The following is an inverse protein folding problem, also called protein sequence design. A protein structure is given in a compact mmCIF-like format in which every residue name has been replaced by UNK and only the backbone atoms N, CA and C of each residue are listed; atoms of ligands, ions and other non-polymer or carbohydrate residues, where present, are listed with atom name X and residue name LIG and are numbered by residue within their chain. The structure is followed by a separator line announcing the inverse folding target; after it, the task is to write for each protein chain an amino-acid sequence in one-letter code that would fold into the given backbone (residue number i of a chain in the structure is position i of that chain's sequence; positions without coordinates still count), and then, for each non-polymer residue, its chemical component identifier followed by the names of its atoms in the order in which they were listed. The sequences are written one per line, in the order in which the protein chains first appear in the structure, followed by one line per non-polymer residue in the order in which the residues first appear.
data_IF_329966927768
#
_entry.id   IF_329966927768
#
_cell.length_a   1.000
_cell.length_b   1.000
_cell.length_c   1.000
_cell.angle_alpha   90.00
_cell.angle_beta   90.00
_cell.angle_gamma   90.00
#
_symmetry.space_group_name_H-M   'P 1'
#
loop_
_entity.id
_entity.type
_entity.pdbx_description
1 polymer ?
#
# COMPACT_ATOMS: atom_id res chain seq x y z
N UNK A 1 6.90 6.41 17.02
CA UNK A 1 5.94 5.23 16.17
C UNK A 1 4.86 5.44 15.95
N UNK A 2 3.70 6.10 16.59
CA UNK A 2 2.74 6.35 16.50
C UNK A 2 2.16 7.87 14.91
N UNK A 3 3.30 8.26 15.17
CA UNK A 3 3.16 9.49 13.61
C UNK A 3 3.21 8.38 12.07
N UNK A 4 3.98 7.40 12.73
CA UNK A 4 4.59 6.77 11.49
C UNK A 4 3.11 5.68 10.58
N UNK A 5 2.69 5.24 12.24
CA UNK A 5 1.20 4.67 11.47
C UNK A 5 0.12 5.27 11.15
N UNK A 6 0.03 6.49 12.24
CA UNK A 6 -0.84 7.91 10.77
C UNK A 6 -0.60 7.95 9.22
N UNK A 7 0.91 8.22 9.21
CA UNK A 7 1.08 8.13 7.81
C UNK A 7 0.80 6.80 6.97
N UNK A 8 1.21 5.45 7.66
CA UNK A 8 1.06 4.13 6.42
C UNK A 8 -0.39 4.31 6.39
N UNK A 9 -1.13 4.51 7.20
CA UNK A 9 -3.05 4.39 7.28
C UNK A 9 -3.13 5.67 6.19
N UNK A 10 -2.76 6.94 6.20
CA UNK A 10 -3.65 8.03 5.39
C UNK A 10 -2.90 7.19 3.85
N UNK A 11 -1.74 6.66 3.79
CA UNK A 11 -1.45 6.54 2.87
C UNK A 11 -1.99 4.85 2.23
N UNK A 12 -2.35 4.18 2.32
CA UNK A 12 -3.39 3.23 2.67
C UNK A 12 -4.84 3.22 2.17
N UNK A 13 -5.30 4.25 2.86
CA UNK A 13 -6.63 5.34 3.08
C UNK A 13 -6.90 5.60 1.39
N UNK A 14 -5.71 6.64 1.06
CA UNK A 14 -5.81 7.04 -0.40
C UNK A 14 -5.79 6.18 -1.45
N UNK A 15 -5.04 5.21 -1.10
CA UNK A 15 -5.06 4.12 -1.87
C UNK A 15 -5.87 3.29 -2.42
N UNK A 16 -7.27 2.91 -1.48
CA UNK A 16 -8.22 2.26 -1.61
C UNK A 16 -9.21 3.34 -2.36
N UNK A 17 -9.19 4.47 -1.81
CA UNK A 17 -9.96 5.12 -2.39
C UNK A 17 -9.95 4.95 -3.88
N UNK A 18 -8.77 5.63 -4.54
CA UNK A 18 -8.21 4.98 -5.74
C UNK A 18 -8.58 4.02 -6.53
N UNK A 19 -8.44 2.97 -5.79
CA UNK A 19 -8.65 1.98 -6.25
C UNK A 19 -10.17 1.61 -6.85
N UNK A 20 -10.66 1.77 -5.53
CA UNK A 20 -12.13 1.53 -5.75
C UNK A 20 -12.96 2.46 -6.89
N UNK A 21 -12.54 4.25 -6.87
CA UNK A 21 -13.05 4.70 -8.06
C UNK A 21 -12.53 4.15 -9.61
N UNK A 22 -11.27 3.44 -9.64
CA UNK A 22 -10.40 2.48 -11.20
C UNK A 22 -11.63 1.48 -11.13
N UNK A 23 -12.15 0.56 -10.46
CA UNK A 23 -13.23 -0.23 -10.50
C UNK A 23 -14.23 -0.21 -10.74
N UNK A 24 -14.76 0.92 -10.27
CA UNK A 24 -15.98 1.47 -10.39
C UNK A 24 -16.81 1.22 -12.10
N UNK A 25 -18.03 0.63 -12.25
CA UNK A 25 -18.37 -0.06 -13.59
C UNK A 25 -19.06 1.57 -14.60
N UNK A 26 -19.78 2.53 -14.01
CA UNK A 26 -19.83 3.72 -13.72
C UNK A 26 -19.36 4.85 -13.35
N UNK A 27 -20.16 6.00 -13.96
CA UNK A 27 -20.09 7.31 -12.97
C UNK A 27 -20.64 7.48 -11.99
N UNK A 28 -21.80 7.15 -12.01
CA UNK A 28 -22.57 6.93 -10.32
C UNK A 28 -21.90 5.80 -9.20
N UNK A 29 -21.52 4.86 -9.63
CA UNK A 29 -20.47 4.23 -8.73
C UNK A 29 -19.46 4.73 -8.14
N UNK A 30 -19.11 5.01 -8.95
CA UNK A 30 -17.37 5.91 -8.93
C UNK A 30 -17.94 7.31 -7.57
N UNK A 31 -18.72 8.17 -7.98
CA UNK A 31 -18.86 9.49 -6.86
C UNK A 31 -19.44 8.25 -6.01
N UNK A 32 -20.48 7.53 -5.75
CA UNK A 32 -20.96 6.68 -4.38
C UNK A 32 -19.36 6.22 -3.74
N UNK A 33 -18.34 5.84 -4.06
CA UNK A 33 -16.90 5.52 -3.50
C UNK A 33 -16.54 6.29 -2.94
N UNK A 34 -16.50 8.00 -4.29
CA UNK A 34 -15.78 9.38 -3.78
C UNK A 34 -16.38 9.87 -2.55
N UNK A 35 -17.67 9.75 -1.59
CA UNK A 35 -18.24 10.51 -0.94
C UNK A 35 -18.16 9.89 0.65
N UNK A 36 -18.08 8.31 0.11
CA UNK A 36 -17.48 7.57 1.70
C UNK A 36 -16.57 7.93 2.12
N UNK A 37 -16.47 7.56 3.71
CA UNK A 37 -15.05 7.59 4.17
C UNK A 37 -13.85 6.47 4.00
N UNK A 38 -12.63 6.55 3.57
CA UNK A 38 -11.96 6.08 3.53
C UNK A 38 -11.57 5.06 4.12
N UNK A 39 -11.71 4.69 5.66
CA UNK A 39 -11.57 3.97 6.63
C UNK A 39 -11.97 2.26 6.26
N UNK A 40 -12.92 2.13 5.43
CA UNK A 40 -13.73 1.04 4.83
C UNK A 40 -13.99 1.30 3.52
N UNK A 41 -13.07 0.19 3.26
CA UNK A 41 -13.88 -0.58 2.03
C UNK A 41 -12.67 -1.18 1.66
N UNK A 42 -12.71 -3.10 1.09
CA UNK A 42 -12.23 -3.50 0.34
C UNK A 42 -13.17 -4.16 -0.55
N UNK A 43 -13.36 -3.48 -1.98
CA UNK A 43 -14.36 -4.28 -2.41
C UNK A 43 -14.06 -5.62 -3.25
N UNK A 44 -14.76 -6.16 -2.43
CA UNK A 44 -14.59 -7.81 -2.29
C UNK A 44 -14.99 -8.00 -4.06
N UNK A 45 -14.18 -8.77 -4.92
CA UNK A 45 -14.42 -9.73 -6.13
C UNK A 45 -14.22 -11.30 -5.56
N UNK A 46 -14.88 -12.27 -5.46
CA UNK A 46 -15.12 -13.22 -5.10
C UNK A 46 -14.59 -14.13 -6.35
N UNK A 47 -13.48 -14.67 -6.69
CA UNK A 47 -13.45 -15.22 -7.55
C UNK A 47 -13.38 -16.77 -7.27
N UNK A 48 -13.79 -17.74 -8.07
CA UNK A 48 -13.97 -18.82 -8.00
C UNK A 48 -14.91 -19.57 -6.88
N UNK A 49 -15.68 -19.27 -6.74
CA UNK A 49 -16.22 -19.92 -5.64
C UNK A 49 -17.10 -21.09 -5.78
N UNK A 50 -16.76 -22.08 -5.23
CA UNK A 50 -16.57 -23.98 -5.18
C UNK A 50 -17.87 -24.44 -4.84
N UNK A 51 -18.49 -24.02 -4.43
CA UNK A 51 -20.10 -24.41 -4.02
C UNK A 51 -21.43 -24.08 -4.50
N UNK A 52 -22.03 -24.30 -5.71
CA UNK A 52 -23.41 -23.55 -5.67
C UNK A 52 -24.15 -24.05 -4.80
N UNK A 53 -23.95 -25.02 -4.65
CA UNK A 53 -25.20 -25.85 -4.07
C UNK A 53 -25.80 -25.11 -3.15
N UNK A 54 -25.23 -24.13 -2.23
CA UNK A 54 -25.73 -23.13 -1.37
C UNK A 54 -27.11 -22.12 -1.89
N UNK A 55 -26.77 -21.81 -3.40
CA UNK A 55 -27.00 -21.07 -4.49
C UNK A 55 -28.66 -22.07 -4.51
N UNK A 56 -28.77 -23.31 -4.28
CA UNK A 56 -29.75 -24.04 -5.15
C UNK A 56 -31.13 -23.50 -4.90
N UNK A 57 -31.73 -23.05 -3.67
CA UNK A 57 -32.64 -22.38 -3.50
C UNK A 57 -32.90 -21.21 -4.71
N UNK A 58 -32.10 -20.40 -4.75
CA UNK A 58 -31.42 -19.36 -5.25
C UNK A 58 -32.18 -19.14 -6.37
N UNK A 59 -31.34 -20.78 -7.58
CA UNK A 59 -31.74 -21.24 -8.64
C UNK A 59 -32.82 -21.99 -9.11
N UNK A 60 -33.86 -21.91 -7.98
CA UNK A 60 -34.95 -22.31 -8.72
C UNK A 60 -36.13 -21.48 -8.77
N UNK A 61 -36.38 -21.68 -10.30
CA UNK A 61 -37.21 -20.87 -11.56
C UNK A 61 -38.70 -20.37 -10.20
N UNK A 62 -38.89 -21.25 -9.44
CA UNK A 62 -40.23 -21.04 -8.24
C UNK A 62 -40.25 -19.71 -7.71
N UNK A 63 -38.84 -20.11 -7.15
CA UNK A 63 -38.71 -18.64 -5.69
C UNK A 63 -38.18 -17.50 -6.67
N UNK A 64 -37.53 -17.60 -8.20
CA UNK A 64 -37.40 -16.02 -8.86
C UNK A 64 -39.24 -15.61 -9.04
N UNK A 65 -39.98 -16.71 -9.11
CA UNK A 65 -41.18 -16.36 -9.61
C UNK A 65 -41.98 -16.27 -8.26
N UNK A 66 -41.51 -15.94 -7.37
CA UNK A 66 -42.29 -16.02 -5.46
C UNK A 66 -41.61 -14.21 -5.45
N UNK A 67 -40.28 -14.33 -5.72
CA UNK A 67 -39.45 -12.53 -5.42
C UNK A 67 -40.54 -11.67 -6.62
N UNK A 68 -40.97 -12.12 -7.91
CA UNK A 68 -40.91 -11.02 -9.27
C UNK A 68 -42.86 -10.90 -8.76
N UNK A 69 -43.59 -11.68 -8.51
CA UNK A 69 -44.78 -11.76 -8.00
C UNK A 69 -44.92 -11.19 -6.51
N UNK A 70 -43.99 -11.08 -5.54
CA UNK A 70 -44.24 -10.56 -4.21
C UNK A 70 -43.63 -8.91 -4.43
N UNK A 71 -42.58 -8.50 -4.83
CA UNK A 71 -41.90 -7.27 -4.76
C UNK A 71 -42.20 -6.58 -6.42
N UNK A 72 -42.70 -7.39 -7.40
CA UNK A 72 -42.27 -6.35 -9.18
C UNK A 72 -44.22 -6.60 -8.80
N UNK A 73 -44.96 -7.49 -8.94
CA UNK A 73 -46.29 -7.32 -9.08
C UNK A 73 -47.30 -6.01 -8.79
N UNK A 74 -47.67 -5.01 -9.14
CA UNK A 74 -48.88 -4.46 -8.87
C UNK A 74 -47.80 -3.20 -8.61
N UNK A 75 -46.73 -3.53 -9.14
CA UNK A 75 -45.65 -2.17 -9.02
C UNK A 75 -46.35 -1.01 -9.89
N UNK A 76 -46.78 0.33 -9.86
CA UNK A 76 -46.96 1.28 -10.67
C UNK A 76 -46.34 2.08 -11.35
N UNK A 77 -44.53 1.00 -10.56
CA UNK A 77 -43.33 1.97 -11.17
C UNK A 77 -42.48 0.78 -12.37
N UNK A 78 -41.82 1.08 -12.96
CA UNK A 78 -40.92 -0.12 -13.84
C UNK A 78 -40.39 -0.48 -13.19
N UNK A 79 -40.24 -1.38 -12.05
CA UNK A 79 -39.63 -2.52 -11.65
C UNK A 79 -39.27 -3.82 -12.04
N UNK A 80 -37.81 -3.77 -12.53
CA UNK A 80 -37.31 -5.22 -13.63
C UNK A 80 -37.30 -6.12 -12.28
N UNK A 81 -38.26 -7.00 -12.62
CA UNK A 81 -37.87 -8.35 -12.38
C UNK A 81 -36.50 -9.28 -12.40
N UNK A 82 -36.45 -10.24 -11.93
CA UNK A 82 -35.65 -11.23 -12.27
C UNK A 82 -35.92 -12.81 -13.53
N UNK A 83 -35.03 -12.52 -14.49
CA UNK A 83 -35.11 -13.41 -15.14
C UNK A 83 -35.52 -14.80 -14.79
N UNK A 84 -36.44 -15.48 -15.50
CA UNK A 84 -36.63 -17.20 -14.65
C UNK A 84 -36.47 -17.87 -15.57
N UNK A 85 -35.64 -17.62 -16.88
CA UNK A 85 -35.02 -18.84 -17.62
C UNK A 85 -33.47 -19.00 -17.62
N UNK A 86 -32.63 -17.88 -16.54
CA UNK A 86 -31.34 -18.41 -16.47
C UNK A 86 -31.56 -18.83 -15.11
N UNK A 87 -30.69 -20.51 -15.35
CA UNK A 87 -29.85 -20.66 -14.25
C UNK A 87 -28.54 -19.84 -14.14
N UNK A 88 -29.01 -19.11 -13.33
CA UNK A 88 -27.31 -17.98 -13.29
C UNK A 88 -26.66 -18.28 -12.65
N UNK A 89 -26.55 -19.35 -11.70
CA UNK A 89 -25.05 -19.75 -11.05
C UNK A 89 -24.77 -21.28 -11.35
N UNK A 90 -24.12 -21.40 -12.16
CA UNK A 90 -23.91 -23.00 -12.55
C UNK A 90 -22.23 -23.16 -12.83
N UNK A 91 -21.58 -24.09 -11.78
CA UNK A 91 -19.91 -24.90 -12.17
C UNK A 91 -19.22 -24.07 -11.46
N UNK A 92 -18.08 -22.80 -12.27
CA UNK A 92 -17.64 -21.40 -11.47
C UNK A 92 -17.96 -20.63 -12.08
N UNK A 93 -18.56 -19.84 -10.73
CA UNK A 93 -18.55 -18.53 -11.47
C UNK A 93 -18.18 -17.26 -10.70
N UNK A 94 -18.41 -16.17 -11.02
CA UNK A 94 -17.58 -14.86 -10.24
C UNK A 94 -18.42 -14.39 -10.14
N UNK A 95 -18.71 -13.72 -8.66
CA UNK A 95 -19.83 -12.55 -7.97
C UNK A 95 -18.79 -11.00 -7.63
N UNK A 96 -19.52 -10.23 -7.98
CA UNK A 96 -19.20 -8.63 -7.41
C UNK A 96 -20.06 -8.25 -6.97
N UNK A 97 -19.70 -7.81 -5.78
CA UNK A 97 -20.94 -7.01 -4.80
C UNK A 97 -20.21 -5.14 -5.26
N UNK A 98 -20.98 -4.43 -5.05
CA UNK A 98 -20.63 -2.99 -5.13
C UNK A 98 -19.98 -2.50 -3.88
N UNK A 99 -20.40 -2.61 -2.78
CA UNK A 99 -20.46 -2.17 -1.42
C UNK A 99 -19.88 -3.23 -0.30
N UNK A 100 -19.30 -3.65 -0.28
CA UNK A 100 -18.81 -4.10 0.79
C UNK A 100 -17.66 -3.87 1.85
N UNK A 101 -17.85 -3.87 3.36
CA UNK A 101 -17.08 -3.46 4.00
C UNK A 101 -16.75 -4.32 5.51
N UNK A 102 -15.57 -4.16 6.08
CA UNK A 102 -15.56 -4.66 7.31
C UNK A 102 -15.26 -3.66 8.31
N UNK A 103 -15.87 -3.58 9.51
CA UNK A 103 -15.26 -2.04 9.84
C UNK A 103 -14.38 -2.27 10.88
N UNK A 104 -13.50 -1.53 11.28
CA UNK A 104 -12.16 -1.67 11.57
C UNK A 104 -12.17 -0.64 12.73
N UNK A 105 -12.12 -1.31 14.27
CA UNK A 105 -12.15 0.11 14.94
C UNK A 105 -10.33 0.78 15.21
N UNK A 106 -10.43 2.05 15.21
CA UNK A 106 -9.44 2.42 15.20
C UNK A 106 -8.92 2.89 16.80
N UNK A 107 -8.56 2.18 17.43
CA UNK A 107 -7.92 1.96 18.94
C UNK A 107 -7.56 3.64 19.77
N UNK A 108 -7.33 4.64 19.07
CA UNK A 108 -7.36 5.83 19.10
C UNK A 108 -8.52 6.79 19.61
N UNK A 109 -9.96 6.63 18.91
CA UNK A 109 -10.96 7.56 19.07
C UNK A 109 -11.84 6.83 20.02
N UNK A 110 -12.18 7.60 21.11
CA UNK A 110 -13.34 7.07 21.77
C UNK A 110 -14.66 7.48 21.53
N UNK A 111 -14.88 8.05 19.99
CA UNK A 111 -16.19 7.89 19.51
C UNK A 111 -16.40 6.83 18.51
N UNK A 112 -17.63 6.26 19.35
CA UNK A 112 -18.27 4.92 18.12
C UNK A 112 -19.00 5.89 16.94
N UNK A 113 -18.61 5.39 15.89
CA UNK A 113 -18.64 5.82 14.55
C UNK A 113 -20.31 4.72 14.24
N UNK A 114 -21.36 5.73 13.56
CA UNK A 114 -22.55 5.21 13.28
C UNK A 114 -22.10 4.76 11.94
N UNK A 115 -23.38 3.69 11.47
CA UNK A 115 -23.61 3.31 10.10
C UNK A 115 -23.89 4.76 9.04
N UNK A 116 -25.11 5.43 10.03
CA UNK A 116 -25.11 6.80 9.27
C UNK A 116 -24.03 7.52 9.06
N UNK A 117 -23.21 8.05 10.21
CA UNK A 117 -21.72 8.70 9.98
C UNK A 117 -20.84 8.89 8.81
N UNK A 118 -20.75 7.12 8.34
CA UNK A 118 -20.55 6.17 7.13
C UNK A 118 -21.17 7.19 6.28
N UNK A 119 -22.54 6.87 6.20
CA UNK A 119 -23.41 7.22 4.72
C UNK A 119 -23.39 8.69 4.50
N UNK A 120 -23.10 9.58 5.94
CA UNK A 120 -23.80 11.19 5.49
C UNK A 120 -23.57 11.99 4.75
N UNK A 121 -22.97 11.86 3.80
CA UNK A 121 -22.78 12.43 2.64
C UNK A 121 -23.72 12.20 1.60
N UNK A 122 -24.44 11.07 1.81
CA UNK A 122 -25.25 10.21 0.74
C UNK A 122 -26.23 10.73 1.53
N UNK A 123 -26.63 10.21 2.64
CA UNK A 123 -28.40 10.68 3.52
C UNK A 123 -28.36 11.58 4.09
N UNK A 124 -27.70 12.35 4.08
CA UNK A 124 -27.93 14.00 4.69
C UNK A 124 -27.79 14.82 3.92
N UNK A 125 -28.19 14.83 2.59
CA UNK A 125 -27.75 15.76 1.42
C UNK A 125 -29.14 17.00 1.78
N UNK A 126 -28.34 18.48 1.58
CA UNK A 126 -29.15 19.30 1.98
C UNK A 126 -29.92 20.05 1.41
N UNK A 127 -30.34 19.14 -0.29
CA UNK A 127 -31.27 18.99 -0.91
C UNK A 127 -32.32 18.43 -0.52
N UNK A 128 -32.50 17.60 0.57
CA UNK A 128 -33.42 16.99 1.12
C UNK A 128 -34.96 17.74 1.51
N UNK A 129 -34.95 19.02 1.36
CA UNK A 129 -36.41 19.99 1.98
C UNK A 129 -37.35 19.41 1.93
N UNK A 130 -37.47 19.10 0.54
CA UNK A 130 -38.92 18.44 -0.09
C UNK A 130 -40.02 17.80 0.51
N UNK A 131 -39.49 16.85 1.86
CA UNK A 131 -40.45 16.29 2.69
C UNK A 131 -40.18 14.50 2.34
N UNK A 132 -39.42 14.62 1.55
CA UNK A 132 -39.26 13.25 0.58
C UNK A 132 -38.19 12.38 1.12
N UNK A 133 -38.40 11.25 1.60
CA UNK A 133 -37.75 9.84 2.31
C UNK A 133 -36.76 10.00 1.64
N UNK A 134 -35.21 9.88 1.91
CA UNK A 134 -34.01 9.59 1.45
C UNK A 134 -33.55 8.41 1.68
N UNK A 135 -33.82 7.74 2.84
CA UNK A 135 -33.85 6.68 3.40
C UNK A 135 -35.13 5.94 4.11
N UNK A 136 -35.20 5.07 3.51
CA UNK A 136 -36.06 3.68 3.77
C UNK A 136 -35.55 2.40 4.41
N UNK A 137 -36.22 1.83 5.82
CA UNK A 137 -35.83 0.55 6.23
C UNK A 137 -37.32 -0.70 5.93
N UNK A 138 -36.64 -1.17 5.39
CA UNK A 138 -37.67 -2.24 5.00
C UNK A 138 -38.58 -2.97 6.20
N UNK A 139 -37.57 -3.46 7.26
CA UNK A 139 -37.97 -4.04 8.34
C UNK A 139 -38.66 -3.49 9.38
N UNK A 140 -38.88 -2.21 9.46
CA UNK A 140 -39.52 -1.19 10.26
C UNK A 140 -40.73 -0.76 9.64
N UNK A 141 -41.32 -0.23 8.37
CA UNK A 141 -42.04 0.39 7.51
C UNK A 141 -43.26 0.05 7.93
N UNK A 142 -43.61 -0.78 7.95
CA UNK A 142 -45.56 -0.89 8.49
C UNK A 142 -45.51 -0.55 9.82
N UNK A 143 -44.68 -0.60 11.28
CA UNK A 143 -44.59 -0.45 12.25
C UNK A 143 -44.59 1.14 12.61
N UNK A 144 -46.53 1.19 12.61
CA UNK A 144 -46.72 2.64 13.05
C UNK A 144 -45.87 3.70 13.78
N UNK A 145 -44.85 3.49 14.32
CA UNK A 145 -44.08 4.35 14.60
C UNK A 145 -43.31 4.36 13.49
N UNK A 146 -43.54 6.13 13.22
CA UNK A 146 -42.49 7.40 12.32
C UNK A 146 -41.25 7.67 13.02
N UNK A 147 -40.33 6.51 13.03
CA UNK A 147 -38.55 7.04 13.56
C UNK A 147 -38.72 7.25 11.71
N UNK A 148 -37.66 8.12 11.78
CA UNK A 148 -37.26 8.26 10.78
C UNK A 148 -36.13 7.33 10.31
N UNK A 149 -36.25 6.87 9.28
CA UNK A 149 -35.08 5.63 8.90
C UNK A 149 -33.35 5.93 9.01
N UNK A 150 -33.08 7.31 9.14
CA UNK A 150 -32.30 7.69 9.45
C UNK A 150 -31.75 7.74 10.49
N UNK A 151 -32.22 7.44 12.11
CA UNK A 151 -32.03 7.50 13.03
C UNK A 151 -31.86 6.12 13.58
N UNK A 152 -32.56 5.01 12.77
CA UNK A 152 -32.11 3.61 12.52
C UNK A 152 -30.78 3.53 12.49
N UNK A 153 -30.30 4.09 11.43
CA UNK A 153 -28.88 4.48 11.02
C UNK A 153 -28.00 4.66 11.69
N UNK A 154 -28.22 5.82 12.51
CA UNK A 154 -27.61 6.19 13.70
C UNK A 154 -27.45 5.22 14.75
N UNK A 155 -28.48 4.84 15.49
CA UNK A 155 -28.84 3.77 16.38
C UNK A 155 -27.55 2.60 15.46
N UNK A 156 -27.10 2.09 14.63
CA UNK A 156 -26.58 0.84 13.88
C UNK A 156 -24.49 1.26 13.88
N UNK A 157 -24.42 0.97 15.17
CA UNK A 157 -22.92 1.49 15.81
C UNK A 157 -22.20 0.82 15.47
N UNK A 158 -21.36 1.09 14.77
CA UNK A 158 -19.92 0.28 14.29
C UNK A 158 -18.85 -0.59 14.97
N UNK A 159 -19.31 -1.84 15.49
CA UNK A 159 -18.35 -2.19 16.48
C UNK A 159 -17.01 -2.83 15.59
N UNK A 160 -16.04 -3.44 15.88
CA UNK A 160 -14.80 -4.44 15.71
C UNK A 160 -15.39 -5.49 14.72
N UNK A 161 -14.50 -5.97 13.15
CA UNK A 161 -15.32 -6.48 12.59
C UNK A 161 -16.87 -6.97 12.47
N UNK A 162 -17.61 -5.63 12.60
CA UNK A 162 -18.45 -5.73 12.11
C UNK A 162 -18.73 -5.51 10.31
N UNK A 163 -19.51 -6.25 9.45
CA UNK A 163 -19.90 -6.34 8.55
C UNK A 163 -21.25 -5.40 7.66
N UNK A 164 -20.62 -4.70 6.55
CA UNK A 164 -21.80 -4.08 6.19
C UNK A 164 -21.89 -4.47 4.60
N UNK A 165 -23.23 -4.67 4.21
CA UNK A 165 -23.33 -5.25 2.57
C UNK A 165 -23.96 -3.83 1.92
N UNK A 166 -23.62 -3.30 1.25
CA UNK A 166 -24.66 -2.15 -0.04
C UNK A 166 -24.65 -3.06 -1.54
N UNK A 167 -25.46 -3.00 -2.22
CA UNK A 167 -25.31 -2.60 -3.47
C UNK A 167 -25.64 -1.42 -4.40
N UNK A 168 -25.18 -1.16 -5.09
CA UNK A 168 -25.55 0.17 -5.94
C UNK A 168 -25.43 0.23 -7.30
N UNK A 169 -27.01 1.04 -7.65
CA UNK A 169 -27.70 1.04 -8.66
C UNK A 169 -27.84 2.67 -9.04
N UNK A 170 -27.91 2.98 -10.05
CA UNK A 170 -27.98 4.52 -11.08
C UNK A 170 -29.36 4.84 -11.80
N UNK A 171 -30.14 3.38 -11.54
CA UNK A 171 -31.93 2.80 -12.14
C UNK A 171 -32.63 2.68 -10.96
N UNK A 172 -33.63 3.30 -10.36
CA UNK A 172 -34.62 2.67 -9.56
C UNK A 172 -35.16 1.58 -10.10
N UNK A 173 -35.36 1.59 -11.41
CA UNK A 173 -36.37 0.48 -12.25
C UNK A 173 -35.67 -1.28 -11.73
N UNK A 174 -34.05 -1.33 -11.07
CA UNK A 174 -33.29 -2.29 -11.19
C UNK A 174 -33.51 -2.79 -9.97
N UNK A 175 -34.23 -2.23 -8.64
CA UNK A 175 -33.57 -1.99 -7.24
C UNK A 175 -34.07 -3.70 -6.81
N UNK A 176 -34.97 -4.39 -7.35
CA UNK A 176 -35.24 -5.93 -7.55
C UNK A 176 -34.04 -6.93 -7.91
N UNK A 177 -33.66 -6.59 -8.80
CA UNK A 177 -32.20 -7.51 -9.36
C UNK A 177 -31.27 -7.27 -8.23
N UNK A 178 -31.02 -6.13 -7.65
CA UNK A 178 -29.94 -5.96 -6.37
C UNK A 178 -29.99 -6.06 -5.54
N UNK A 179 -31.32 -5.70 -4.75
CA UNK A 179 -31.96 -7.23 -3.76
C UNK A 179 -31.72 -8.93 -3.99
N UNK A 180 -31.93 -8.96 -5.09
CA UNK A 180 -31.36 -10.10 -5.11
C UNK A 180 -30.01 -10.73 -5.73
N UNK A 181 -28.81 -9.41 -5.65
CA UNK A 181 -27.54 -9.43 -5.55
C UNK A 181 -27.22 -10.14 -3.92
N UNK A 182 -28.07 -9.01 -3.25
CA UNK A 182 -27.82 -9.04 -1.73
C UNK A 182 -28.32 -10.67 -1.04
N UNK A 183 -29.33 -11.21 -1.62
CA UNK A 183 -29.91 -12.80 -1.72
C UNK A 183 -28.94 -13.36 -1.77
N UNK A 184 -28.00 -13.57 -2.76
CA UNK A 184 -27.00 -14.38 -3.49
C UNK A 184 -25.89 -13.82 -2.48
N UNK A 185 -25.47 -12.81 -1.89
CA UNK A 185 -24.36 -12.78 -1.16
C UNK A 185 -24.84 -13.57 0.15
N UNK A 186 -25.69 -13.05 0.94
CA UNK A 186 -26.31 -13.88 2.43
C UNK A 186 -26.27 -15.23 2.19
N UNK A 187 -27.11 -16.14 1.14
CA UNK A 187 -26.55 -17.31 0.97
C UNK A 187 -25.44 -18.05 0.78
N UNK A 188 -24.34 -16.99 0.34
CA UNK A 188 -23.04 -17.45 0.24
C UNK A 188 -22.43 -16.93 1.35
N UNK A 189 -23.00 -16.44 2.51
CA UNK A 189 -22.41 -15.84 3.74
C UNK A 189 -20.87 -16.38 4.58
N UNK A 190 -21.27 -18.15 4.54
CA UNK A 190 -20.23 -18.14 4.45
C UNK A 190 -18.82 -18.72 4.23
N UNK A 191 -18.68 -18.13 2.78
CA UNK A 191 -17.60 -18.30 1.71
C UNK A 191 -17.93 -16.49 1.66
N UNK A 192 -18.25 -15.55 1.18
CA UNK A 192 -18.42 -14.08 1.36
C UNK A 192 -18.03 -14.16 2.80
N UNK A 193 -18.42 -14.15 3.92
CA UNK A 193 -18.03 -13.60 5.03
C UNK A 193 -17.42 -13.37 6.03
N UNK A 194 -16.85 -15.32 5.55
CA UNK A 194 -15.86 -15.68 6.70
C UNK A 194 -14.55 -15.05 7.07
N UNK A 195 -14.41 -15.25 7.86
CA UNK A 195 -12.66 -14.89 8.12
C UNK A 195 -12.13 -16.09 8.27
N UNK A 196 -10.95 -16.08 6.77
CA UNK A 196 -9.74 -17.25 6.93
C UNK A 196 -9.30 -16.49 7.75
N UNK A 197 -8.95 -16.22 9.15
CA UNK A 197 -7.62 -16.21 9.80
C UNK A 197 -8.17 -15.40 11.08
N UNK A 198 -9.42 -15.50 11.21
CA UNK A 198 -9.31 -14.17 13.21
C UNK A 198 -9.79 -15.27 14.00
N UNK A 199 -9.62 -15.46 14.99
CA UNK A 199 -10.12 -16.57 16.20
C UNK A 199 -10.58 -15.51 16.88
N UNK A 200 -11.38 -14.58 16.45
CA UNK A 200 -12.41 -13.94 17.15
C UNK A 200 -14.02 -14.08 16.29
N UNK A 201 -14.38 -15.03 17.20
CA UNK A 201 -15.61 -15.59 16.45
C UNK A 201 -17.09 -14.82 16.55
N UNK A 202 -16.84 -13.04 16.26
CA UNK A 202 -18.09 -12.37 16.43
C UNK A 202 -18.24 -11.23 14.87
N UNK A 203 -17.96 -12.09 13.73
CA UNK A 203 -18.20 -11.25 12.80
C UNK A 203 -19.45 -11.46 12.29
N UNK A 204 -20.31 -10.45 12.69
CA UNK A 204 -21.92 -10.28 12.77
C UNK A 204 -22.03 -9.15 11.46
N UNK A 205 -22.91 -9.34 10.69
CA UNK A 205 -23.89 -9.00 9.15
C UNK A 205 -24.62 -7.65 10.30
N UNK A 206 -23.98 -6.55 10.17
CA UNK A 206 -24.76 -5.54 10.83
C UNK A 206 -25.86 -4.90 10.21
N UNK A 207 -25.56 -4.75 8.84
CA UNK A 207 -26.56 -4.46 8.13
C UNK A 207 -26.66 -4.58 6.47
N UNK A 208 -27.75 -4.67 5.82
CA UNK A 208 -27.65 -4.77 4.34
C UNK A 208 -28.46 -3.63 3.76
N UNK A 209 -28.31 -2.73 2.38
CA UNK A 209 -28.99 -2.49 1.97
C UNK A 209 -28.55 -1.95 0.39
N UNK A 210 -29.06 -0.98 -0.33
CA UNK A 210 -28.74 -0.64 -1.95
C UNK A 210 -28.89 0.97 -1.71
N UNK A 211 -27.82 1.31 -2.51
CA UNK A 211 -27.82 3.11 -2.66
C UNK A 211 -28.29 3.02 -3.91
N UNK A 212 -29.23 3.87 -4.19
CA UNK A 212 -29.92 4.46 -5.65
C UNK A 212 -29.89 5.67 -6.01
N UNK A 213 -29.31 5.57 -6.88
CA UNK A 213 -29.26 6.81 -7.83
C UNK A 213 -30.66 7.04 -9.17
N UNK A 214 -30.29 7.89 -9.56
CA UNK A 214 -31.33 8.46 -10.90
C UNK A 214 -32.43 9.09 -10.09
N UNK A 215 -33.82 8.79 -10.70
CA UNK A 215 -35.05 9.80 -10.87
C UNK A 215 -35.54 9.59 -9.18
N UNK A 216 -35.69 10.75 -8.11
CA UNK A 216 -36.15 10.80 -6.32
C UNK A 216 -37.50 10.09 -6.57
N UNK A 217 -38.28 10.77 -7.59
CA UNK A 217 -39.88 10.25 -7.56
C UNK A 217 -40.18 8.77 -7.88
N UNK A 218 -39.30 8.25 -8.80
CA UNK A 218 -39.26 6.28 -9.16
C UNK A 218 -38.56 6.17 -7.95
N UNK A 219 -37.93 6.53 -7.15
CA UNK A 219 -36.74 5.60 -6.56
C UNK A 219 -37.90 5.74 -5.33
N UNK A 220 -38.42 6.59 -4.70
CA UNK A 220 -39.87 6.75 -3.68
C UNK A 220 -40.83 5.25 -3.99
N UNK A 221 -41.11 5.72 -5.45
CA UNK A 221 -42.59 5.11 -5.64
C UNK A 221 -42.19 3.66 -5.77
N UNK A 222 -40.67 3.63 -5.92
CA UNK A 222 -40.50 2.41 -6.34
C UNK A 222 -40.24 1.18 -4.54
N UNK A 223 -39.26 1.64 -4.09
CA UNK A 223 -38.96 1.61 -2.60
C UNK A 223 -40.23 1.63 -2.04
N UNK A 224 -40.97 2.78 -1.54
CA UNK A 224 -42.54 2.41 -0.70
C UNK A 224 -42.91 1.18 -1.24
N UNK A 225 -43.39 0.75 -2.43
CA UNK A 225 -44.14 -0.22 -3.33
C UNK A 225 -43.43 -1.38 -2.63
N UNK A 226 -42.23 -1.73 -2.24
CA UNK A 226 -41.27 -3.43 -1.78
C UNK A 226 -41.36 -2.94 -0.15
N UNK A 227 -41.15 -1.89 0.02
CA UNK A 227 -41.60 -1.82 1.98
C UNK A 227 -42.90 -2.29 2.21
N UNK A 228 -43.68 -1.64 1.83
CA UNK A 228 -44.93 -2.47 1.40
C UNK A 228 -45.43 -3.48 2.13
N UNK A 229 -44.42 -4.59 0.83
CA UNK A 229 -44.77 -5.72 0.34
C UNK A 229 -43.81 -6.71 1.33
N UNK A 230 -42.65 -5.94 2.04
CA UNK A 230 -42.01 -6.44 3.31
C UNK A 230 -42.47 -7.72 3.83
N UNK A 231 -43.56 -7.22 3.91
CA UNK A 231 -44.29 -8.64 5.37
C UNK A 231 -44.71 -9.53 4.31
N UNK A 232 -45.27 -9.70 3.40
CA UNK A 232 -45.64 -10.73 1.94
C UNK A 232 -44.47 -10.83 1.79
N UNK A 233 -43.10 -10.79 1.72
CA UNK A 233 -41.96 -11.58 1.45
C UNK A 233 -41.13 -12.26 2.58
N UNK A 234 -41.74 -11.96 3.78
CA UNK A 234 -41.48 -12.90 4.88
C UNK A 234 -42.27 -14.13 4.52
N UNK A 235 -43.91 -14.02 4.19
CA UNK A 235 -44.60 -15.03 4.08
C UNK A 235 -44.17 -15.81 2.94
N UNK A 236 -43.32 -15.25 1.64
CA UNK A 236 -43.05 -15.80 0.44
C UNK A 236 -42.02 -16.40 0.66
N UNK A 237 -41.37 -16.65 1.84
CA UNK A 237 -39.87 -17.11 2.16
C UNK A 237 -38.64 -16.79 1.21
N UNK A 238 -38.98 -15.02 1.30
CA UNK A 238 -37.66 -14.37 0.79
C UNK A 238 -36.86 -14.71 1.82
N UNK A 239 -35.53 -15.18 1.42
CA UNK A 239 -34.21 -15.06 2.52
C UNK A 239 -33.80 -14.20 2.98
N UNK A 240 -33.92 -12.54 2.10
CA UNK A 240 -33.23 -11.14 2.93
C UNK A 240 -34.38 -11.05 4.06
N UNK A 241 -35.83 -11.14 3.64
CA UNK A 241 -36.97 -10.58 4.75
C UNK A 241 -36.76 -11.65 5.85
N UNK A 242 -36.31 -12.89 5.57
CA UNK A 242 -36.46 -13.85 7.09
C UNK A 242 -35.24 -13.66 7.43
N UNK A 243 -34.11 -13.17 7.18
CA UNK A 243 -32.76 -12.85 7.97
C UNK A 243 -32.17 -12.28 8.79
N UNK A 244 -33.70 -11.72 9.26
CA UNK A 244 -33.44 -10.69 10.35
C UNK A 244 -32.08 -9.61 10.49
N UNK A 245 -31.89 -9.21 9.28
CA UNK A 245 -30.62 -7.96 9.05
C UNK A 245 -31.43 -6.98 8.85
N UNK A 246 -31.12 -5.88 9.12
CA UNK A 246 -31.98 -4.68 9.07
C UNK A 246 -31.34 -4.30 7.33
N UNK A 247 -32.14 -3.92 6.58
CA UNK A 247 -32.11 -3.85 5.34
C UNK A 247 -32.75 -1.99 5.01
N UNK A 248 -32.23 -1.69 4.10
CA UNK A 248 -31.74 -0.06 4.32
C UNK A 248 -31.84 0.45 2.33
N UNK A 249 -32.56 0.97 1.54
CA UNK A 249 -32.86 2.14 0.93
C UNK A 249 -32.54 3.23 0.67
N UNK A 250 -31.45 3.35 0.57
CA UNK A 250 -30.62 5.02 0.73
C UNK A 250 -30.63 5.48 -1.00
N UNK A 251 -31.18 6.90 -1.06
CA UNK A 251 -31.12 7.52 -1.99
C UNK A 251 -30.40 8.27 -2.51
N UNK A 252 -29.09 8.20 -3.32
CA UNK A 252 -28.09 9.25 -3.79
C UNK A 252 -28.22 9.90 -4.51
N UNK A 253 -28.76 11.80 -3.59
CA UNK A 253 -28.80 12.53 -5.17
C UNK A 253 -27.81 12.62 -6.16
N UNK A 254 -28.26 12.60 -7.62
CA UNK A 254 -27.23 13.48 -8.74
C UNK A 254 -26.69 14.60 -8.33
N UNK A 255 -25.16 14.27 -8.57
CA UNK A 255 -24.38 15.76 -7.87
C UNK A 255 -25.01 16.78 -8.92
N UNK A 256 -25.13 17.89 -8.06
CA UNK A 256 -25.25 19.15 -8.63
C UNK A 256 -24.30 19.33 -9.44
N UNK A 257 -23.99 20.27 -10.04
CA UNK A 257 -22.40 21.09 -10.92
C UNK A 257 -21.56 21.71 -9.42
N UNK A 258 -22.02 22.59 -8.42
CA UNK A 258 -21.88 22.72 -7.41
C UNK A 258 -20.90 21.39 -6.51
N UNK A 259 -21.52 20.23 -6.57
CA UNK A 259 -21.01 19.31 -5.79
C UNK A 259 -19.64 18.74 -6.65
N UNK A 260 -20.26 18.43 -8.06
CA UNK A 260 -18.81 18.13 -8.60
C UNK A 260 -17.59 18.91 -8.80
N UNK A 261 -18.25 20.15 -8.55
CA UNK A 261 -16.77 21.46 -8.21
C UNK A 261 -16.28 21.03 -7.18
N UNK A 262 -17.07 20.49 -6.09
CA UNK A 262 -16.29 20.65 -4.23
C UNK A 262 -15.78 18.92 -4.39
N UNK A 263 -16.08 18.27 -5.57
CA UNK A 263 -15.33 16.77 -5.61
C UNK A 263 -14.13 17.14 -6.06
N UNK A 264 -13.77 18.16 -7.28
CA UNK A 264 -12.84 18.21 -8.26
C UNK A 264 -11.90 19.74 -6.80
N UNK A 265 -12.39 20.35 -5.86
CA UNK A 265 -11.29 20.55 -4.84
C UNK A 265 -11.19 20.04 -3.84
N UNK A 266 -11.45 18.98 -3.41
CA UNK A 266 -11.02 17.87 -2.93
C UNK A 266 -10.03 17.57 -3.05
N UNK A 267 -10.26 16.46 -4.58
CA UNK A 267 -9.25 15.48 -5.08
C UNK A 267 -8.09 16.78 -5.53
N UNK A 268 -7.77 18.31 -5.65
CA UNK A 268 -7.26 19.40 -5.65
C UNK A 268 -6.01 19.51 -4.66
N UNK A 269 -7.01 19.44 -3.41
CA UNK A 269 -6.66 19.61 -2.13
C UNK A 269 -5.26 18.42 -1.68
N UNK A 270 -6.14 17.11 -2.02
CA UNK A 270 -5.67 16.22 -1.94
C UNK A 270 -4.37 16.15 -2.74
N UNK A 271 -4.23 16.46 -3.85
CA UNK A 271 -2.97 16.42 -4.96
C UNK A 271 -1.63 17.45 -4.15
N UNK A 272 -2.26 18.39 -3.98
CA UNK A 272 -1.72 19.36 -3.21
C UNK A 272 -0.71 18.77 -2.20
N UNK A 273 -1.20 18.11 -0.87
CA UNK A 273 -1.10 17.37 0.21
C UNK A 273 0.15 16.39 -0.57
N UNK A 274 -0.34 15.94 -1.48
CA UNK A 274 0.55 14.60 -2.05
C UNK A 274 1.96 15.22 -2.78
N UNK A 275 1.81 16.27 -3.42
CA UNK A 275 3.03 16.95 -3.49
C UNK A 275 4.32 17.53 -2.25
N UNK A 276 3.41 18.63 -1.61
CA UNK A 276 4.06 18.87 -0.78
C UNK A 276 5.00 17.50 0.17
N UNK A 277 4.07 16.13 0.71
CA UNK A 277 4.81 15.23 0.82
C UNK A 277 6.16 14.86 0.18
N UNK A 278 5.37 14.55 -0.92
CA UNK A 278 6.77 14.40 -1.72
C UNK A 278 7.68 15.51 -1.54
N UNK A 279 8.03 16.70 -1.86
CA UNK A 279 8.46 17.77 -1.73
C UNK A 279 9.32 17.63 -0.52
N UNK A 280 8.95 17.52 0.51
CA UNK A 280 9.26 16.68 1.84
C UNK A 280 10.53 16.36 1.91
N UNK A 281 10.10 14.42 1.13
CA UNK A 281 10.64 13.62 1.04
C UNK A 281 12.10 14.15 0.14
N UNK A 282 12.00 14.51 -0.75
CA UNK A 282 13.06 15.06 -1.77
C UNK A 282 14.03 16.00 -1.07
N UNK A 283 13.23 16.94 -0.24
CA UNK A 283 14.26 17.87 0.33
C UNK A 283 15.20 17.48 1.42
N UNK A 284 14.51 16.35 2.16
CA UNK A 284 15.70 15.47 2.97
C UNK A 284 16.27 14.61 2.18
N UNK A 285 16.15 13.71 0.93
CA UNK A 285 17.44 13.32 0.45
C UNK A 285 18.17 14.11 -0.05
N UNK A 286 17.94 15.47 -0.92
CA UNK A 286 18.44 16.27 -1.32
C UNK A 286 20.09 16.91 0.29
N UNK A 287 19.27 16.95 1.11
CA UNK A 287 20.09 17.43 2.50
C UNK A 287 20.92 16.18 2.93
N UNK A 288 20.54 14.71 2.61
CA UNK A 288 21.59 13.88 3.11
C UNK A 288 22.49 13.71 1.94
N UNK A 289 22.04 13.77 0.95
CA UNK A 289 23.06 14.03 0.07
C UNK A 289 24.36 14.83 -0.30
N UNK A 290 23.98 16.43 0.48
CA UNK A 290 24.83 17.01 0.86
C UNK A 290 25.47 16.65 1.90
N UNK A 291 25.24 16.18 3.45
CA UNK A 291 26.03 15.86 4.12
C UNK A 291 26.94 14.72 4.31
N UNK A 292 26.77 13.96 2.89
CA UNK A 292 27.69 12.82 2.00
C UNK A 292 28.50 13.45 1.47
N UNK A 293 28.09 14.44 0.72
CA UNK A 293 29.14 14.92 -0.11
C UNK A 293 30.38 15.91 0.09
N UNK A 294 29.93 16.82 1.54
CA UNK A 294 30.99 17.48 2.83
C UNK A 294 31.69 16.33 3.13
N UNK A 295 31.38 15.12 3.26
CA UNK A 295 32.02 13.89 4.29
C UNK A 295 33.30 13.28 2.83
N UNK A 296 32.69 13.25 2.01
CA UNK A 296 33.49 13.19 0.87
C UNK A 296 34.70 13.68 0.74
N UNK A 297 34.38 15.28 0.70
CA UNK A 297 35.25 16.03 0.57
C UNK A 297 36.46 16.29 1.63
N UNK A 298 35.88 16.10 2.70
CA UNK A 298 36.71 15.87 3.72
C UNK A 298 37.99 14.30 4.10
N UNK A 299 37.42 13.25 3.29
CA UNK A 299 37.85 12.28 3.00
C UNK A 299 38.94 12.65 1.97
N UNK A 300 38.82 13.17 1.16
CA UNK A 300 40.03 13.68 -0.14
C UNK A 300 40.63 14.40 0.18
N UNK A 301 40.35 15.76 1.12
CA UNK A 301 41.54 17.03 1.66
C UNK A 301 42.64 15.59 2.73
N UNK A 302 41.53 14.77 3.11
CA UNK A 302 42.78 13.75 4.19
C UNK A 302 43.81 12.87 3.29
N UNK A 303 43.11 12.63 2.26
CA UNK A 303 44.13 11.76 1.46
C UNK A 303 45.14 12.26 0.84
N UNK A 304 45.05 13.48 0.55
CA UNK A 304 45.60 14.61 -0.12
C UNK A 304 47.28 14.47 0.54
N UNK A 305 46.70 15.07 2.13
CA UNK A 305 47.84 14.72 3.35
C UNK A 305 48.54 14.37 3.31
N UNK A 306 47.90 13.23 3.30
CA UNK A 306 48.62 11.41 3.64
C UNK A 306 49.28 11.75 2.54
N UNK A 307 48.94 11.35 1.08
CA UNK A 307 50.15 11.74 0.19
C UNK A 307 51.17 12.48 0.09
N UNK A 308 50.62 14.03 0.41
CA UNK A 308 51.95 14.96 0.42
C UNK A 308 52.87 14.47 1.54
N UNK A 309 52.45 13.94 2.56
CA UNK A 309 53.30 13.31 3.52
C UNK A 309 54.25 12.40 3.39
N UNK A 310 53.87 11.49 2.80
CA UNK A 310 54.47 10.36 2.23
C UNK A 310 55.38 10.99 1.47
N UNK A 311 54.87 11.45 0.22
CA UNK A 311 55.91 12.13 -0.78
C UNK A 311 56.94 12.70 -0.05
N UNK A 312 57.33 13.70 0.53
CA UNK A 312 58.12 14.00 1.50
C UNK A 312 58.74 13.07 2.08
N UNK A 313 58.02 12.36 3.07
CA UNK A 313 59.36 11.18 4.12
C UNK A 313 60.02 10.27 2.58
N UNK A 314 59.48 10.18 1.76
CA UNK A 314 59.94 8.82 0.24
C UNK A 314 60.97 9.83 -0.10
N UNK A 315 60.96 11.29 -0.35
CA UNK A 315 61.93 12.52 -0.32
C UNK A 315 63.51 12.69 0.06
N UNK A 316 62.65 12.45 1.74
CA UNK A 316 64.18 12.58 2.20
C UNK A 316 64.45 11.45 2.41
N UNK A 317 64.19 9.96 2.27
CA UNK A 317 64.05 8.67 2.23
C UNK A 317 65.28 8.43 1.28
N UNK A 318 64.92 9.04 0.08
CA UNK A 318 66.13 8.73 -1.22
C UNK A 318 67.36 9.51 -1.12
N UNK A 319 67.15 10.88 -0.22
CA UNK A 319 68.81 11.89 -0.22
C UNK A 319 69.11 11.27 0.66
N UNK A 320 68.67 10.41 1.73
CA UNK A 320 69.72 10.27 2.51
C UNK A 320 70.66 8.58 2.28
N UNK A 321 69.71 7.88 0.95
CA UNK A 321 70.57 7.02 0.49
C UNK A 321 71.54 7.70 -0.56
N UNK A 322 70.86 8.64 -1.49
CA UNK A 322 72.32 9.10 -2.17
C UNK A 322 73.64 9.14 -1.64
N UNK A 323 72.94 10.04 -0.10
CA UNK A 323 74.05 10.25 0.88
C UNK A 323 74.97 9.26 1.22
N UNK A 324 74.48 7.96 1.39
CA UNK A 324 75.07 6.71 1.55
C UNK A 324 75.95 6.37 0.91
N UNK A 325 75.06 6.19 -0.39
CA UNK A 325 75.93 5.72 -1.48
C UNK A 325 76.99 6.42 -2.50
N UNK A 326 76.85 7.59 -1.49
CA UNK A 326 78.13 8.72 -2.28
C UNK A 326 79.29 8.55 -1.31
N UNK A 327 79.28 8.18 0.18
CA UNK A 327 80.26 7.93 1.07
C UNK A 327 80.36 5.98 1.04
N UNK A 328 80.19 5.26 0.20
CA UNK A 328 80.06 3.73 0.18
C UNK A 328 81.70 4.20 -1.54
N UNK A 329 80.83 5.28 -2.10
CA UNK A 329 81.80 5.11 -3.18
C UNK A 329 83.47 5.82 -2.70
N UNK A 330 82.96 6.49 -2.05
CA UNK A 330 84.57 7.68 -1.50
C UNK A 330 85.48 6.62 -0.38
N UNK A 331 84.67 5.51 0.33
CA UNK A 331 85.27 4.46 0.71
C UNK A 331 86.03 3.62 -0.25
N UNK A 332 84.71 3.15 -1.34
CA UNK A 332 85.43 2.11 -2.10
C UNK A 332 86.72 2.81 -2.99
N UNK A 333 86.68 3.84 -3.05
CA UNK A 333 87.95 4.83 -4.04
C UNK A 333 89.07 4.32 -2.77
N UNK A 334 88.84 5.36 -1.69
CA UNK A 334 90.15 4.93 -0.63
C UNK A 334 90.65 3.31 -0.14
N UNK A 335 89.85 2.17 -0.65
CA UNK A 335 90.16 1.17 -0.42
C UNK A 335 91.03 0.89 -1.70
N UNK A 336 90.84 1.31 -2.91
CA UNK A 336 91.51 0.89 -3.73
C UNK A 336 92.68 2.04 -3.67
N UNK A 337 93.08 2.96 -3.49
CA UNK A 337 94.32 3.55 -3.25
C UNK A 337 94.94 2.74 -2.04
N UNK A 338 94.63 2.21 -1.17
CA UNK A 338 94.90 1.37 0.22
C UNK A 338 95.72 0.05 -0.76
N UNK A 339 95.21 -0.83 -1.64
CA UNK A 339 95.27 -1.97 -2.29
C UNK A 339 96.28 -1.61 -3.40
N UNK A 340 96.61 -0.77 -4.33
CA UNK A 340 97.58 0.05 -5.02
C UNK A 340 98.89 0.09 -3.59
N UNK A 341 98.68 0.48 -3.31
CA UNK A 341 99.89 1.26 -2.21
C UNK A 341 100.40 -0.15 -1.68
N UNK A 342 99.72 -1.45 -1.48
CA UNK A 342 99.84 -2.44 -0.56
C UNK A 342 100.75 -2.96 -1.76
N UNK A 343 100.34 -3.49 -2.82
CA UNK A 343 100.97 -3.88 -4.33
C UNK A 343 102.34 -3.22 -4.17
N UNK A 344 102.37 -1.95 -4.56
CA UNK A 344 103.73 -1.29 -4.37
C UNK A 344 104.54 -2.13 -3.35
N UNK A 345 104.28 -1.60 -2.32
CA UNK A 345 104.55 -2.46 -0.57
C UNK A 345 105.50 -3.59 -1.55
N UNK A 346 104.39 -4.82 -1.81
CA UNK A 346 104.42 -6.45 -1.96
C UNK A 346 105.98 -6.40 -3.08
N UNK A 347 105.86 -5.40 -4.69
CA UNK A 347 106.32 -5.75 -5.34
C UNK A 347 107.91 -4.77 -4.74
N UNK A 348 108.26 -4.03 -3.91
CA UNK A 348 109.70 -3.27 -3.31
C UNK A 348 109.92 -4.44 -2.25
N UNK A 349 109.15 -5.37 -1.22
CA UNK A 349 109.80 -6.52 -0.51
C UNK A 349 110.41 -7.90 -1.39
N UNK A 350 109.44 -8.16 -2.60
CA UNK A 350 110.47 -9.25 -3.71
C UNK A 350 111.41 -8.69 -4.42
N UNK A 351 111.47 -6.73 -5.09
CA UNK A 351 112.92 -6.75 -5.36
C UNK A 351 114.02 -6.37 -4.34
N UNK A 352 113.84 -6.15 -2.66
CA UNK A 352 114.75 -6.36 -1.93
C UNK A 352 115.03 -7.82 -1.77
N UNK A 353 113.79 -8.51 -1.44
CA UNK A 353 114.87 -10.34 -1.17
C UNK A 353 115.05 -10.78 -2.14
N UNK A 354 115.01 -10.56 -3.65
CA UNK A 354 116.04 -11.06 -4.67
C UNK A 354 117.48 -10.37 -4.63
N UNK A 355 117.50 -9.23 -4.68
CA UNK A 355 118.29 -8.54 -3.56
C UNK A 355 119.38 -9.19 -2.92
N UNK A 356 118.70 -9.74 -1.85
CA UNK A 356 118.90 -10.28 -0.53
C UNK A 356 119.50 -11.83 -1.28
N UNK A 357 119.07 -12.81 -1.93
CA UNK A 357 119.24 -14.03 -2.56
C UNK A 357 120.44 -13.60 -3.22
N UNK A 358 120.20 -12.97 -4.13
CA UNK A 358 121.68 -12.78 -4.95
C UNK A 358 122.97 -11.99 -3.90
N UNK A 359 123.03 -11.59 -3.07
CA UNK A 359 124.20 -10.93 -2.31
C UNK A 359 124.73 -12.68 -1.39
N UNK A 360 123.76 -13.14 -1.12
CA UNK A 360 123.65 -14.63 -0.33
C UNK A 360 124.35 -15.43 -1.50
N UNK A 361 123.90 -15.86 -2.39
CA UNK A 361 124.17 -16.60 -3.50
C UNK A 361 125.98 -16.48 -4.07
N UNK A 362 126.19 -14.84 -4.08
CA UNK A 362 127.87 -14.99 -4.14
C UNK A 362 128.33 -14.34 -2.96
N UNK A 363 128.05 -15.03 -1.74
CA UNK A 363 128.73 -15.02 -0.65
C UNK A 363 129.02 -16.56 -0.99
N UNK A 364 127.96 -17.63 -0.44
CA UNK A 364 128.24 -19.06 -0.88
C UNK A 364 129.52 -19.43 -1.91
N UNK A 365 129.00 -18.47 -2.98
CA UNK A 365 130.33 -18.80 -4.07
C UNK A 365 131.46 -18.33 -3.87
N UNK A 366 131.78 -17.36 -2.17
CA UNK A 366 133.10 -17.44 -2.41
C UNK A 366 133.76 -18.10 -1.60
N UNK A 367 132.82 -18.67 -0.71
CA UNK A 367 133.21 -19.72 0.33
C UNK A 367 133.93 -21.28 -0.39
N UNK A 368 133.42 -21.33 -1.47
CA UNK A 368 133.95 -22.98 -2.27
C UNK A 368 135.68 -22.75 -2.58
N UNK A 369 136.18 -21.77 -2.23
CA UNK A 369 137.32 -21.30 -3.06
C UNK A 369 138.61 -21.87 -2.40
N UNK A 370 138.60 -22.12 -0.59
CA UNK A 370 139.36 -22.66 -0.09
C UNK A 370 140.01 -24.42 -0.04
#
# INVERSE_FOLDING_TARGET
MARSAADKSRKQEKSIRKLNRKTSSNWFESQVYANLPAIIVEMLMFLNLKNPQHLDHINRAEYRRAINSTLVMGSSGSLEGIPEESCTFKGKFKLKFDLYFRARSNSSNSSRVSLRDVLRSLVDSEDADDGVPQVIALHSYDDDKVADARDELEGLLLSENALIHFEITEEPSCMVRKLWQLEVGLALKDQVWSTQGSECGDSKLLAMGIIVGGEKEAFVKNATHIARRWKSAREADILLAKSGVPVFFCYAAPQSVHSMFNGLRMDLKELREDNEDKHMAHQKEIQALKENMDGLKQTVQTVERKMDEGFSEHQKEIQALKENMDGLKENMDGLKQTVDGLKQTVQTVERKMDEGFSVCIRALRGVSLY
#
